data_IF_816932566935
#
_entry.id   IF_816932566935
#
_cell.length_a   1.000
_cell.length_b   1.000
_cell.length_c   1.000
_cell.angle_alpha   90.00
_cell.angle_beta   90.00
_cell.angle_gamma   90.00
#
_symmetry.space_group_name_H-M   'P 1'
#
loop_
_entity.id
_entity.type
_entity.pdbx_description
1 polymer ?
#
# COMPACT_ATOMS: atom_id res chain seq x y z
N UNK A 1 -18.26 21.24 14.31
CA UNK A 1 -17.15 20.73 13.63
C UNK A 1 -16.27 21.62 12.91
N UNK A 2 -15.15 22.06 14.04
CA UNK A 2 -13.79 22.54 14.06
C UNK A 2 -13.14 22.40 13.20
N UNK A 3 -13.45 24.05 12.12
CA UNK A 3 -12.60 24.78 11.43
C UNK A 3 -10.80 24.40 11.68
N UNK A 4 -10.55 22.97 11.78
CA UNK A 4 -8.69 22.98 11.65
C UNK A 4 -8.50 23.72 10.62
N UNK A 5 -7.31 24.41 10.74
CA UNK A 5 -6.91 24.94 9.56
C UNK A 5 -6.02 23.89 8.86
N UNK A 6 -5.94 23.90 7.80
CA UNK A 6 -5.45 23.04 6.77
C UNK A 6 -3.65 23.24 6.95
N UNK A 7 -2.83 22.38 7.36
CA UNK A 7 -1.68 22.64 7.32
C UNK A 7 -0.71 22.15 6.44
N UNK A 8 0.06 22.05 6.08
CA UNK A 8 1.10 20.96 5.11
C UNK A 8 1.55 19.59 6.20
N UNK A 9 1.93 18.22 5.89
CA UNK A 9 2.12 17.32 7.00
C UNK A 9 3.46 17.36 6.98
N UNK A 10 4.01 17.66 8.60
CA UNK A 10 5.71 16.72 8.92
C UNK A 10 5.73 15.90 8.44
N UNK A 11 7.41 15.71 7.99
CA UNK A 11 7.74 14.24 7.66
C UNK A 11 7.79 13.42 8.64
N UNK A 12 7.80 13.69 9.93
CA UNK A 12 7.34 12.78 10.97
C UNK A 12 6.35 12.16 11.13
N UNK A 13 4.92 12.92 10.54
CA UNK A 13 3.90 12.51 10.63
C UNK A 13 3.37 11.37 9.69
N UNK A 14 3.99 11.73 8.30
CA UNK A 14 4.00 11.19 7.08
C UNK A 14 4.87 9.94 7.32
N UNK A 15 5.96 9.61 8.23
CA UNK A 15 6.39 8.34 8.40
C UNK A 15 5.95 7.75 9.60
N UNK A 16 5.31 8.32 10.83
CA UNK A 16 4.32 7.81 11.74
C UNK A 16 3.20 7.27 10.62
N UNK A 17 2.43 7.49 9.99
CA UNK A 17 1.39 7.36 9.30
C UNK A 17 1.49 5.86 8.58
N UNK A 18 2.93 6.05 7.45
CA UNK A 18 3.54 4.54 7.07
C UNK A 18 3.97 3.51 7.85
N UNK A 19 4.54 3.67 8.82
CA UNK A 19 5.04 2.90 9.77
C UNK A 19 3.77 2.13 10.28
N UNK A 20 2.53 3.24 10.72
CA UNK A 20 1.81 2.38 11.02
C UNK A 20 0.62 1.55 10.33
N UNK A 21 0.79 1.67 9.23
CA UNK A 21 0.11 1.45 7.98
C UNK A 21 0.68 -0.13 7.80
N UNK A 22 2.23 -0.23 7.69
CA UNK A 22 3.12 -1.72 7.73
C UNK A 22 2.77 -2.54 9.08
N UNK A 23 2.78 -1.73 10.01
CA UNK A 23 2.22 -3.17 10.92
C UNK A 23 1.49 -3.80 10.78
N UNK A 24 0.00 -2.92 10.48
CA UNK A 24 -1.14 -3.58 10.26
C UNK A 24 -0.99 -4.70 9.12
N UNK A 25 -0.45 -4.20 8.17
CA UNK A 25 -0.24 -5.20 6.42
C UNK A 25 0.47 -6.19 6.85
N UNK A 26 1.59 -6.01 7.97
CA UNK A 26 2.42 -7.47 8.79
C UNK A 26 1.56 -8.24 9.76
N UNK A 27 1.40 -7.72 10.25
CA UNK A 27 -0.37 -8.43 10.90
C UNK A 27 -0.73 -9.47 10.21
N UNK A 28 -1.61 -8.42 9.23
CA UNK A 28 -2.56 -9.38 7.93
C UNK A 28 -1.73 -10.12 7.56
N UNK A 29 -0.79 -10.24 6.83
CA UNK A 29 0.02 -11.33 6.34
C UNK A 29 0.59 -12.53 7.55
N UNK A 30 1.08 -11.99 8.66
CA UNK A 30 0.84 -13.32 9.38
C UNK A 30 -0.10 -14.22 9.58
N UNK A 31 -1.14 -13.19 9.48
CA UNK A 31 -2.45 -14.41 9.82
C UNK A 31 -2.93 -15.19 8.47
N UNK A 32 -2.62 -14.57 7.43
CA UNK A 32 -2.71 -14.98 6.08
C UNK A 32 -1.93 -16.26 6.19
N UNK A 33 -0.76 -16.30 6.43
CA UNK A 33 0.20 -17.20 6.83
C UNK A 33 0.03 -18.74 7.58
N UNK A 34 -0.76 -18.17 8.37
CA UNK A 34 -0.89 -19.12 8.95
C UNK A 34 -2.66 -19.73 8.77
N UNK A 35 -3.31 -19.06 7.82
CA UNK A 35 -4.55 -19.75 7.44
C UNK A 35 -4.17 -20.50 5.84
N UNK A 36 -2.91 -20.33 5.63
CA UNK A 36 -2.34 -20.57 4.42
C UNK A 36 -1.46 -22.41 4.93
N UNK A 37 -0.69 -22.21 6.01
CA UNK A 37 -0.18 -23.51 6.28
C UNK A 37 -0.85 -24.37 6.98
N UNK A 38 -2.48 -24.01 7.32
CA UNK A 38 -3.39 -24.83 8.29
C UNK A 38 -4.22 -25.29 7.13
N UNK A 39 -4.39 -24.99 5.56
CA UNK A 39 -5.39 -25.44 4.99
C UNK A 39 -4.25 -25.69 3.88
N UNK A 40 -3.24 -25.78 3.48
CA UNK A 40 -2.59 -26.77 2.37
C UNK A 40 -1.04 -27.07 2.73
N UNK A 41 -0.37 -26.99 4.49
CA UNK A 41 0.42 -27.56 4.79
C UNK A 41 1.75 -26.44 4.68
N UNK A 42 2.76 -26.67 4.72
CA UNK A 42 4.02 -26.32 4.70
C UNK A 42 4.74 -26.14 3.70
N UNK A 43 4.62 -27.59 2.68
CA UNK A 43 5.60 -28.27 1.79
C UNK A 43 5.92 -26.71 1.20
N UNK A 44 5.48 -25.90 0.41
CA UNK A 44 5.26 -24.85 -0.54
C UNK A 44 5.14 -23.73 -0.04
N UNK A 45 5.61 -23.78 1.37
CA UNK A 45 5.14 -22.42 1.63
C UNK A 45 5.68 -21.15 1.26
N UNK A 46 7.15 -21.10 1.68
CA UNK A 46 8.27 -20.14 1.07
C UNK A 46 8.16 -19.30 -0.28
N UNK A 47 7.64 -20.55 -1.16
CA UNK A 47 7.52 -20.33 -2.20
C UNK A 47 5.80 -19.31 -2.27
N UNK A 48 4.64 -19.59 -1.76
CA UNK A 48 3.92 -18.57 -1.77
C UNK A 48 3.84 -17.29 -0.40
N UNK A 49 4.38 -17.42 -0.05
CA UNK A 49 4.76 -16.21 1.23
C UNK A 49 4.86 -14.97 1.01
N UNK A 50 5.18 -14.70 -0.24
CA UNK A 50 5.69 -13.76 -0.90
C UNK A 50 4.70 -13.02 -1.64
N UNK A 51 3.81 -14.20 -2.22
CA UNK A 51 2.80 -13.32 -2.41
C UNK A 51 1.19 -13.25 -1.96
N UNK A 52 1.53 -14.09 -0.68
CA UNK A 52 0.50 -13.92 0.72
C UNK A 52 0.84 -12.48 0.92
N UNK A 53 1.97 -12.03 1.38
CA UNK A 53 2.53 -10.56 1.68
C UNK A 53 1.79 -9.25 0.60
N UNK A 54 2.08 -9.70 -0.77
CA UNK A 54 1.56 -8.96 -1.66
C UNK A 54 0.09 -9.05 -1.75
N UNK A 55 -0.58 -9.99 -1.26
CA UNK A 55 -2.47 -10.32 -0.98
C UNK A 55 -2.81 -9.58 0.10
N UNK A 56 -1.53 -9.46 1.21
CA UNK A 56 -2.35 -8.36 2.55
C UNK A 56 -1.87 -7.52 1.97
N UNK A 57 -1.18 -6.75 1.48
CA UNK A 57 -1.09 -5.38 1.45
C UNK A 57 -2.35 -4.92 0.20
N UNK A 58 -2.56 -5.59 -0.55
CA UNK A 58 -3.80 -5.64 -1.30
C UNK A 58 -5.21 -5.48 -0.74
N UNK A 59 -5.15 -6.52 0.13
CA UNK A 59 -6.57 -6.20 0.62
C UNK A 59 -6.84 -5.48 1.95
N UNK A 60 -5.33 -4.94 2.44
CA UNK A 60 -5.49 -4.07 3.53
C UNK A 60 -5.91 -1.87 2.65
N UNK A 61 -5.67 -2.43 1.40
CA UNK A 61 -5.66 -0.85 0.60
C UNK A 61 -6.82 -1.06 0.05
N UNK A 62 -7.30 -2.22 -0.49
CA UNK A 62 -8.89 -2.53 -1.47
C UNK A 62 -10.29 -2.24 -0.09
N UNK A 63 -9.51 -2.34 1.12
CA UNK A 63 -10.81 -2.26 2.26
C UNK A 63 -10.92 -0.99 2.88
N UNK A 64 -9.62 -0.17 3.10
CA UNK A 64 -9.45 0.89 2.91
C UNK A 64 -9.61 1.95 2.02
N UNK A 65 -8.67 2.42 0.91
CA UNK A 65 -8.60 3.35 0.24
C UNK A 65 -9.83 3.06 -0.70
N UNK A 66 -9.76 1.78 -1.41
CA UNK A 66 -10.88 1.91 -2.14
C UNK A 66 -12.47 1.97 -1.91
N UNK A 67 -12.69 2.19 -0.59
CA UNK A 67 -13.86 2.41 -0.17
C UNK A 67 -14.02 3.75 -0.14
N UNK A 68 -13.12 4.34 -0.02
CA UNK A 68 -13.24 5.83 -0.12
C UNK A 68 -12.73 6.24 1.39
N UNK A 69 -11.89 5.83 2.27
CA UNK A 69 -11.60 5.62 3.46
C UNK A 69 -9.82 6.13 3.43
N UNK A 70 -9.56 6.83 4.33
CA UNK A 70 -8.48 6.98 4.84
C UNK A 70 -8.07 5.80 5.29
N UNK A 71 -6.79 5.71 5.32
CA UNK A 71 -5.94 4.80 5.76
C UNK A 71 -5.71 4.76 7.54
N UNK A 72 -5.74 3.39 7.98
CA UNK A 72 -5.22 3.44 9.94
C UNK A 72 -4.27 4.38 9.95
N UNK A 73 -3.25 4.51 9.14
CA UNK A 73 -2.31 5.34 9.16
C UNK A 73 -2.28 6.72 9.24
N UNK A 74 -3.10 6.59 8.04
CA UNK A 74 -3.64 8.48 7.93
C UNK A 74 -4.40 8.93 9.15
N UNK A 75 -5.12 8.12 9.68
CA UNK A 75 -6.46 8.38 10.53
C UNK A 75 -5.56 8.31 11.83
N UNK A 76 -4.52 8.01 12.09
CA UNK A 76 -3.63 8.07 13.20
C UNK A 76 -3.04 9.15 13.80
N UNK A 77 -2.39 10.05 12.16
CA UNK A 77 -2.22 11.26 12.84
C UNK A 77 -2.74 12.27 12.25
N UNK A 78 -4.48 12.13 12.00
CA UNK A 78 -5.12 13.33 11.38
C UNK A 78 -4.65 13.29 9.67
N UNK A 79 -3.87 12.81 8.69
CA UNK A 79 -4.08 12.89 7.44
C UNK A 79 -4.66 13.00 6.39
N UNK A 80 -4.30 13.90 5.54
CA UNK A 80 -5.61 13.74 4.61
C UNK A 80 -4.92 14.22 3.57
N UNK A 81 -5.22 13.03 2.32
CA UNK A 81 -4.93 13.31 0.72
C UNK A 81 -5.77 14.26 0.12
N UNK A 82 -4.75 15.31 -0.19
CA UNK A 82 -5.82 16.57 -1.10
C UNK A 82 -5.03 17.14 -2.11
N UNK A 83 -5.73 17.67 -3.16
CA UNK A 83 -5.54 17.80 -4.60
C UNK A 83 -5.16 19.09 -4.41
N UNK A 84 -3.92 19.91 -4.61
CA UNK A 84 -3.71 21.04 -4.74
C UNK A 84 -4.73 21.45 -5.92
N UNK A 85 -4.82 20.74 -7.25
CA UNK A 85 -5.31 21.09 -8.22
C UNK A 85 -7.07 21.42 -8.41
N UNK A 86 -7.62 20.15 -7.77
CA UNK A 86 -9.23 19.97 -7.72
C UNK A 86 -9.64 21.44 -6.23
N UNK A 87 -8.87 21.08 -5.34
CA UNK A 87 -8.92 21.42 -4.27
C UNK A 87 -10.22 20.25 -3.28
N UNK A 88 -10.29 19.30 -3.76
CA UNK A 88 -10.99 18.11 -3.22
C UNK A 88 -9.79 17.06 -2.89
N UNK A 89 -10.48 15.85 -2.52
CA UNK A 89 -10.06 14.66 -2.14
C UNK A 89 -9.75 14.11 -3.56
N UNK A 90 -8.53 13.51 -3.53
CA UNK A 90 -8.94 12.78 -4.78
C UNK A 90 -9.62 11.33 -5.18
N UNK A 91 -9.85 11.77 -6.70
CA UNK A 91 -10.69 10.63 -7.27
C UNK A 91 -10.37 9.27 -7.29
N UNK A 92 -11.63 8.02 -7.04
CA UNK A 92 -11.14 6.85 -6.97
C UNK A 92 -10.10 6.47 -7.79
N UNK A 93 -10.43 7.15 -9.42
CA UNK A 93 -8.49 6.73 -9.99
C UNK A 93 -7.74 6.37 -9.79
N UNK A 94 -7.63 8.08 -9.38
CA UNK A 94 -6.00 8.00 -9.04
C UNK A 94 -6.09 7.24 -7.47
N UNK A 95 -6.51 6.99 -6.98
CA UNK A 95 -6.31 6.08 -5.97
C UNK A 95 -6.26 4.39 -6.25
N UNK A 96 -7.03 4.14 -7.09
CA UNK A 96 -6.79 3.16 -7.79
C UNK A 96 -5.34 3.13 -8.22
N UNK A 97 -5.01 3.97 -8.82
CA UNK A 97 -3.48 4.31 -9.60
C UNK A 97 -2.53 3.97 -8.95
N UNK A 98 -2.91 5.07 -7.66
CA UNK A 98 -1.58 4.50 -6.41
C UNK A 98 -1.82 3.66 -5.90
N UNK A 99 -2.98 2.64 -5.68
CA UNK A 99 -2.26 1.35 -5.24
C UNK A 99 -2.11 0.17 -5.58
N UNK A 100 -2.67 0.40 -7.66
CA UNK A 100 -1.69 -0.45 -8.53
C UNK A 100 -0.14 -0.17 -8.35
N UNK A 101 0.40 1.29 -8.50
CA UNK A 101 1.42 1.27 -8.43
C UNK A 101 2.34 1.22 -6.94
N UNK A 102 1.92 1.32 -5.76
CA UNK A 102 2.36 0.57 -4.60
C UNK A 102 2.89 -0.61 -4.77
N UNK A 103 1.73 -1.32 -4.95
CA UNK A 103 1.99 -2.86 -5.22
C UNK A 103 2.81 -3.36 -6.37
N UNK A 104 2.73 -2.79 -7.72
CA UNK A 104 3.30 -3.74 -8.41
C UNK A 104 4.44 -2.79 -9.33
N UNK A 105 5.14 -1.70 -7.93
CA UNK A 105 5.59 -0.74 -8.59
C UNK A 105 7.38 -1.11 -8.45
N UNK A 106 7.94 -2.01 -7.22
CA UNK A 106 8.58 -3.02 -7.38
C UNK A 106 8.69 -3.84 -8.61
N UNK A 107 8.07 -4.48 -9.19
CA UNK A 107 7.25 -5.67 -10.85
C UNK A 107 7.84 -4.25 -11.81
N UNK A 108 7.24 -3.36 -11.67
CA UNK A 108 7.36 -2.45 -12.99
C UNK A 108 8.37 -1.88 -12.81
N UNK A 109 9.52 -1.54 -11.95
CA UNK A 109 11.21 -1.19 -11.43
C UNK A 109 12.17 -2.10 -11.90
N UNK A 110 11.23 -3.31 -11.50
CA UNK A 110 12.56 -4.44 -12.23
C UNK A 110 12.33 -4.67 -13.92
N UNK A 111 11.22 -4.87 -14.36
CA UNK A 111 10.86 -5.16 -15.92
C UNK A 111 11.29 -3.65 -16.62
N UNK A 112 11.48 -2.46 -16.14
CA UNK A 112 11.69 -1.51 -16.94
C UNK A 112 13.64 -1.54 -16.64
N UNK A 113 14.15 -1.51 -15.80
CA UNK A 113 15.73 -1.68 -15.55
C UNK A 113 16.22 -3.03 -16.10
N UNK A 114 15.60 -4.05 -16.20
CA UNK A 114 15.65 -5.33 -16.90
C UNK A 114 15.83 -5.24 -18.22
N UNK A 115 14.82 -4.93 -19.15
CA UNK A 115 14.48 -4.38 -20.12
C UNK A 115 15.32 -3.14 -20.84
N UNK A 116 16.00 -2.25 -20.40
CA UNK A 116 16.82 -0.61 -20.59
C UNK A 116 17.78 -1.23 -20.24
N UNK A 117 18.26 -1.65 -19.22
CA UNK A 117 19.80 -1.61 -18.59
C UNK A 117 20.64 -3.06 -19.06
N UNK A 118 19.76 -4.11 -19.62
CA UNK A 118 20.20 -5.66 -19.78
C UNK A 118 20.12 -6.16 -21.32
N UNK A 119 19.48 -5.01 -21.73
CA UNK A 119 19.43 -5.10 -23.53
C UNK A 119 20.29 -4.62 -23.84
N UNK A 120 21.35 -4.88 -24.26
CA UNK A 120 22.76 -4.11 -25.56
C UNK A 120 21.98 -4.39 -26.29
N UNK A 121 22.12 -3.09 -27.08
CA UNK A 121 21.65 -2.98 -28.91
C UNK A 121 22.36 -4.23 -29.39
N UNK A 122 21.39 -4.35 -30.20
CA UNK A 122 21.56 -5.38 -31.20
C UNK A 122 20.98 -4.28 -32.46
#
# INVERSE_FOLDING_TARGET
MSTAELRYANQFEIIRSEEKDRYLISQLSQQLDELYTKLFGLNNFHIYQPYLHRLSELLYYLTTTLSNRQTIGEEYVCLIQYDPITKRIPSLVRRLFMIVFRIFGDLISKYFLTSFLIRPIA
#
